data_IF_048347869288
#
_entry.id   IF_048347869288
#
_cell.length_a   1.000
_cell.length_b   1.000
_cell.length_c   1.000
_cell.angle_alpha   90.00
_cell.angle_beta   90.00
_cell.angle_gamma   90.00
#
_symmetry.space_group_name_H-M   'P 1'
#
loop_
_entity.id
_entity.type
_entity.pdbx_description
1 polymer ?
#
# COMPACT_ATOMS: atom_id res chain seq x y z
N UNK A 1 -40.55 38.89 -15.50
CA UNK A 1 -40.87 37.82 -14.88
C UNK A 1 -40.58 36.18 -15.05
N UNK A 2 -40.16 36.30 -16.43
CA UNK A 2 -39.01 34.97 -16.65
C UNK A 2 -37.63 34.59 -15.76
N UNK A 3 -37.25 35.48 -15.67
CA UNK A 3 -35.73 35.22 -15.18
C UNK A 3 -36.45 35.33 -13.12
N UNK A 4 -37.35 35.37 -12.90
CA UNK A 4 -38.08 34.73 -11.54
C UNK A 4 -38.37 33.23 -11.54
N UNK A 5 -39.04 32.86 -12.77
CA UNK A 5 -39.11 31.31 -12.75
C UNK A 5 -38.01 30.36 -13.03
N UNK A 6 -36.92 30.75 -13.60
CA UNK A 6 -35.38 30.71 -14.26
C UNK A 6 -34.52 30.16 -12.46
N UNK A 7 -34.12 31.46 -11.87
CA UNK A 7 -34.12 31.25 -10.51
C UNK A 7 -34.64 30.17 -9.04
N UNK A 8 -35.98 30.35 -9.23
CA UNK A 8 -37.37 29.31 -8.53
C UNK A 8 -36.90 27.87 -9.11
N UNK A 9 -36.91 27.57 -10.47
CA UNK A 9 -36.39 26.07 -11.11
C UNK A 9 -35.15 26.01 -10.51
N UNK A 10 -34.18 26.92 -10.35
CA UNK A 10 -32.47 26.58 -9.82
C UNK A 10 -32.22 26.03 -8.82
N UNK A 11 -33.02 26.81 -7.56
CA UNK A 11 -33.03 27.12 -6.22
C UNK A 11 -33.85 24.89 -6.12
N UNK A 12 -35.06 25.08 -6.83
CA UNK A 12 -35.47 23.72 -6.62
C UNK A 12 -34.38 22.76 -6.98
N UNK A 13 -34.36 22.17 -8.30
CA UNK A 13 -33.12 21.42 -8.61
C UNK A 13 -32.01 21.58 -7.60
N UNK A 14 -31.53 22.75 -7.29
CA UNK A 14 -30.12 22.13 -6.56
C UNK A 14 -31.10 21.49 -5.04
N UNK A 15 -32.25 22.51 -4.27
CA UNK A 15 -32.94 21.75 -3.22
C UNK A 15 -33.00 19.92 -3.42
N UNK A 16 -33.42 19.66 -4.84
CA UNK A 16 -33.62 17.88 -5.15
C UNK A 16 -32.47 17.25 -5.74
N UNK A 17 -31.48 17.96 -5.98
CA UNK A 17 -30.36 17.41 -6.01
C UNK A 17 -29.61 16.81 -4.47
N UNK A 18 -29.56 17.73 -3.85
CA UNK A 18 -29.47 18.03 -2.27
C UNK A 18 -29.87 16.93 -1.50
N UNK A 19 -30.90 16.77 -1.67
CA UNK A 19 -32.21 16.00 -1.08
C UNK A 19 -31.89 14.33 -1.37
N UNK A 20 -31.55 14.08 -2.46
CA UNK A 20 -31.14 12.81 -3.36
C UNK A 20 -29.94 12.24 -2.75
N UNK A 21 -29.25 13.17 -2.82
CA UNK A 21 -27.46 12.81 -1.68
C UNK A 21 -27.79 12.45 -0.63
N UNK A 22 -28.86 13.48 0.25
CA UNK A 22 -28.85 12.93 1.33
C UNK A 22 -29.43 11.56 1.70
N UNK A 23 -30.04 11.07 0.70
CA UNK A 23 -31.04 9.92 0.54
C UNK A 23 -30.28 8.68 0.17
N UNK A 24 -28.99 8.79 -0.74
CA UNK A 24 -27.82 8.58 -0.98
C UNK A 24 -26.68 7.82 -0.02
N UNK A 25 -26.54 8.81 0.24
CA UNK A 25 -25.99 8.84 1.80
C UNK A 25 -26.30 7.70 3.08
N UNK A 26 -27.40 8.76 3.26
CA UNK A 26 -28.00 7.40 4.55
C UNK A 26 -28.08 5.98 4.03
N UNK A 27 -28.72 5.61 2.81
CA UNK A 27 -28.64 4.33 1.91
C UNK A 27 -27.21 3.58 2.19
N UNK A 28 -26.47 4.10 2.01
CA UNK A 28 -25.02 3.70 2.03
C UNK A 28 -24.30 3.48 3.08
N UNK A 29 -24.66 4.09 4.37
CA UNK A 29 -24.63 3.96 5.68
C UNK A 29 -25.23 2.84 6.36
N UNK A 30 -26.27 2.19 5.50
CA UNK A 30 -27.02 1.17 6.37
C UNK A 30 -26.62 -0.45 6.05
N UNK A 31 -25.90 -0.08 4.55
CA UNK A 31 -25.18 -1.51 4.58
C UNK A 31 -23.44 -1.77 4.80
N UNK A 32 -22.97 -1.11 5.94
CA UNK A 32 -21.45 -0.83 6.06
C UNK A 32 -21.76 -1.02 7.97
N UNK A 33 -21.38 -2.25 8.11
CA UNK A 33 -21.21 -2.65 9.82
C UNK A 33 -20.24 -2.29 10.14
N UNK A 34 -19.25 -1.31 9.71
CA UNK A 34 -18.10 -0.86 10.30
C UNK A 34 -18.25 0.93 10.97
N UNK A 35 -17.80 -0.01 12.36
CA UNK A 35 -18.06 1.49 13.39
C UNK A 35 -16.76 2.51 13.22
N UNK A 36 -17.39 3.44 12.11
CA UNK A 36 -16.67 4.27 11.29
C UNK A 36 -16.62 5.37 11.89
N UNK A 37 -15.51 5.81 13.42
CA UNK A 37 -15.53 7.36 13.86
C UNK A 37 -15.64 8.46 12.97
N UNK A 38 -16.75 9.00 12.87
CA UNK A 38 -16.62 9.97 12.40
C UNK A 38 -15.79 11.13 12.93
N UNK A 39 -14.74 11.77 11.82
CA UNK A 39 -14.46 12.89 11.86
C UNK A 39 -15.29 14.04 10.98
N UNK A 40 -15.55 15.31 11.57
CA UNK A 40 -16.63 15.88 10.73
C UNK A 40 -15.89 16.59 9.96
N UNK A 41 -14.82 16.90 10.30
CA UNK A 41 -13.71 17.49 9.12
C UNK A 41 -13.04 17.06 8.08
N UNK A 42 -13.87 15.48 8.21
CA UNK A 42 -13.30 15.51 6.82
C UNK A 42 -15.22 14.84 5.78
N UNK A 43 -16.32 14.95 6.82
CA UNK A 43 -17.49 14.61 6.26
C UNK A 43 -17.91 15.87 5.83
N UNK A 44 -17.85 16.97 6.40
CA UNK A 44 -18.33 18.41 5.64
C UNK A 44 -17.98 18.82 4.42
N UNK A 45 -16.84 18.13 4.12
CA UNK A 45 -16.67 18.79 3.04
C UNK A 45 -17.56 17.99 2.14
N UNK A 46 -17.63 16.43 1.85
CA UNK A 46 -17.95 15.41 1.23
C UNK A 46 -19.82 15.83 1.43
N UNK A 47 -20.28 16.56 2.09
CA UNK A 47 -21.69 16.98 2.01
C UNK A 47 -21.92 17.95 1.48
N UNK A 48 -21.20 19.14 1.38
CA UNK A 48 -21.07 20.55 1.22
C UNK A 48 -20.99 20.11 -0.77
N UNK A 49 -19.95 19.24 -1.22
CA UNK A 49 -20.02 19.29 -2.54
C UNK A 49 -20.97 18.32 -2.96
N UNK A 50 -21.49 17.45 -2.50
CA UNK A 50 -23.01 16.67 -3.14
C UNK A 50 -22.14 16.30 -4.08
N UNK A 51 -23.36 16.26 -5.48
CA UNK A 51 -23.23 15.75 -6.62
C UNK A 51 -22.12 16.33 -7.35
N UNK A 52 -21.45 17.61 -6.94
CA UNK A 52 -20.43 18.13 -7.54
C UNK A 52 -18.60 17.92 -7.55
N UNK A 53 -19.01 16.68 -6.17
CA UNK A 53 -17.25 16.22 -5.80
C UNK A 53 -17.10 15.88 -7.09
N UNK A 54 -17.46 14.80 -7.99
CA UNK A 54 -16.94 14.55 -9.12
C UNK A 54 -16.14 15.49 -10.09
N UNK A 55 -16.63 16.38 -9.85
CA UNK A 55 -16.37 17.64 -11.09
C UNK A 55 -15.04 18.34 -10.05
N UNK A 56 -15.09 18.19 -8.90
CA UNK A 56 -14.05 18.95 -7.84
C UNK A 56 -12.96 17.96 -8.12
N UNK A 57 -13.16 16.69 -8.32
CA UNK A 57 -11.90 15.41 -7.97
C UNK A 57 -11.65 15.63 -9.79
N UNK A 58 -11.66 16.24 -10.65
CA UNK A 58 -11.74 15.50 -11.62
C UNK A 58 -10.56 17.23 -11.98
N UNK A 59 -10.93 18.25 -11.72
CA UNK A 59 -10.16 19.24 -11.45
C UNK A 59 -8.84 19.15 -10.50
N UNK A 60 -8.66 18.53 -9.32
CA UNK A 60 -8.18 18.39 -8.98
C UNK A 60 -6.89 17.44 -9.07
N UNK A 61 -7.54 16.48 -9.87
CA UNK A 61 -6.24 15.34 -10.55
C UNK A 61 -5.72 16.60 -11.43
N UNK A 62 -6.32 16.84 -12.64
CA UNK A 62 -5.96 17.61 -13.71
C UNK A 62 -4.46 18.71 -12.58
N UNK A 63 -5.02 19.24 -11.52
CA UNK A 63 -4.32 20.32 -11.26
C UNK A 63 -2.90 19.60 -10.90
N UNK A 64 -3.16 18.38 -10.47
CA UNK A 64 -2.20 17.23 -9.69
C UNK A 64 -1.50 16.94 -11.10
N UNK A 65 -1.30 16.41 -11.76
CA UNK A 65 -0.75 16.28 -13.28
C UNK A 65 0.05 17.96 -13.27
N UNK A 66 -0.66 18.67 -13.68
CA UNK A 66 0.50 20.51 -14.13
C UNK A 66 1.43 20.01 -12.89
N UNK A 67 1.07 19.90 -11.16
CA UNK A 67 1.92 20.58 -10.36
C UNK A 67 3.23 19.29 -10.23
N UNK A 68 2.94 18.13 -11.34
CA UNK A 68 3.41 16.65 -10.99
C UNK A 68 4.58 17.49 -11.91
N UNK A 69 4.75 17.67 -13.45
CA UNK A 69 5.04 18.21 -14.21
C UNK A 69 5.89 19.49 -14.07
N UNK A 70 5.31 20.25 -13.37
CA UNK A 70 6.26 21.59 -12.58
C UNK A 70 7.46 21.10 -11.54
N UNK A 71 7.38 19.90 -11.44
CA UNK A 71 8.10 19.38 -10.41
C UNK A 71 7.90 20.19 -9.17
N UNK A 72 6.73 20.56 -8.75
CA UNK A 72 6.42 21.45 -7.23
C UNK A 72 5.52 20.39 -6.49
N UNK A 73 6.31 19.31 -6.25
CA UNK A 73 5.95 18.18 -5.30
C UNK A 73 5.11 18.31 -3.50
N UNK A 74 5.43 19.63 -3.10
CA UNK A 74 4.78 19.92 -2.14
C UNK A 74 3.80 20.38 -1.83
N UNK A 75 2.89 21.10 -3.54
CA UNK A 75 2.21 21.68 -3.51
C UNK A 75 1.05 20.21 -3.98
N UNK A 76 1.55 19.39 -4.94
CA UNK A 76 1.25 17.75 -5.39
C UNK A 76 1.14 17.14 -4.26
N UNK A 77 1.64 17.01 -3.25
CA UNK A 77 1.20 16.30 -1.97
C UNK A 77 -0.15 16.78 -1.28
N UNK A 78 -0.07 18.51 -1.13
CA UNK A 78 -1.62 18.70 -0.89
C UNK A 78 -2.61 18.57 -1.44
N UNK A 79 -2.41 18.66 -2.93
CA UNK A 79 -3.88 18.18 -3.73
C UNK A 79 -3.85 16.61 -3.55
N UNK A 80 -3.11 15.90 -3.26
CA UNK A 80 -3.10 14.28 -3.55
C UNK A 80 -3.61 14.05 -1.85
N UNK A 81 -3.48 14.98 -0.68
CA UNK A 81 -4.36 14.59 0.40
C UNK A 81 -5.25 14.93 0.61
N UNK A 82 -6.12 16.53 -0.58
CA UNK A 82 -7.50 16.82 -0.81
C UNK A 82 -7.99 15.46 -1.99
N UNK A 83 -7.56 14.81 -2.88
CA UNK A 83 -8.26 13.99 -3.48
C UNK A 83 -8.88 12.84 -2.53
N UNK A 84 -7.56 12.45 -1.75
CA UNK A 84 -8.04 11.24 -0.41
C UNK A 84 -9.01 11.58 0.24
N UNK A 85 -9.17 12.73 0.94
CA UNK A 85 -9.90 13.66 1.63
C UNK A 85 -11.78 13.40 0.92
N UNK A 86 -11.35 13.56 -0.48
CA UNK A 86 -12.65 13.46 -1.00
C UNK A 86 -13.23 12.41 -1.69
N UNK A 87 -12.10 11.42 -1.79
CA UNK A 87 -12.57 9.92 -2.20
C UNK A 87 -11.50 8.73 -1.10
N UNK A 88 -12.39 9.03 0.00
CA UNK A 88 -11.52 8.30 1.26
C UNK A 88 -11.73 6.63 0.81
N UNK A 89 -12.74 6.10 0.95
CA UNK A 89 -13.43 4.77 0.73
C UNK A 89 -12.70 4.48 -1.02
N UNK A 90 -12.31 4.79 -1.66
CA UNK A 90 -11.51 4.30 -2.95
C UNK A 90 -10.04 3.92 -2.88
N UNK A 91 -9.60 2.85 -2.86
CA UNK A 91 -8.50 2.05 -2.61
C UNK A 91 -7.58 3.05 -3.55
N UNK A 92 -8.32 2.44 -4.75
CA UNK A 92 -7.12 3.18 -6.22
C UNK A 92 -6.48 4.64 -6.29
N UNK A 93 -7.13 5.23 -5.16
CA UNK A 93 -6.20 6.77 -4.89
C UNK A 93 -5.46 6.56 -4.17
N UNK A 94 -5.58 5.72 -3.34
CA UNK A 94 -4.34 5.79 -1.61
C UNK A 94 -3.21 5.08 -2.81
N UNK A 95 -3.64 4.23 -3.26
CA UNK A 95 -2.36 3.31 -4.29
C UNK A 95 -1.38 4.18 -4.99
N UNK A 96 -2.38 4.41 -5.95
CA UNK A 96 -1.70 5.36 -7.23
C UNK A 96 -0.51 6.46 -6.37
N UNK A 97 -1.29 7.42 -5.94
CA UNK A 97 -0.13 8.10 -4.48
C UNK A 97 0.50 8.01 -4.33
N UNK A 98 0.74 6.52 -3.43
CA UNK A 98 1.65 6.39 -2.74
C UNK A 98 2.48 5.58 -3.23
N UNK A 99 2.11 5.09 -4.49
CA UNK A 99 2.92 4.81 -5.72
C UNK A 99 3.55 5.70 -6.20
N UNK A 100 3.24 6.65 -6.76
CA UNK A 100 3.60 7.53 -7.31
C UNK A 100 4.88 9.04 -5.95
N UNK A 101 4.34 8.69 -4.97
CA UNK A 101 5.54 9.27 -3.95
C UNK A 101 6.48 8.40 -3.80
N UNK A 102 6.66 7.29 -3.59
CA UNK A 102 7.52 6.21 -3.30
C UNK A 102 8.34 5.89 -4.72
N UNK A 103 8.07 5.92 -5.77
CA UNK A 103 8.40 6.12 -6.85
C UNK A 103 9.18 6.51 -8.21
N UNK A 104 7.84 7.29 -8.08
CA UNK A 104 8.11 8.35 -9.38
C UNK A 104 9.09 9.53 -8.83
N UNK A 105 8.23 10.18 -7.84
CA UNK A 105 9.07 11.43 -7.12
C UNK A 105 10.67 11.01 -6.28
N UNK A 106 10.29 9.95 -5.41
CA UNK A 106 11.42 9.62 -5.13
C UNK A 106 12.78 9.53 -5.91
N UNK A 107 12.18 8.70 -7.24
CA UNK A 107 13.34 9.13 -8.38
C UNK A 107 14.29 9.99 -8.84
N UNK A 108 13.09 10.82 -8.61
CA UNK A 108 13.38 12.42 -9.16
C UNK A 108 15.13 12.86 -8.62
N UNK A 109 14.58 12.43 -7.10
CA UNK A 109 15.92 13.07 -6.16
C UNK A 109 17.61 12.07 -6.36
N UNK A 110 18.40 12.96 -6.26
CA UNK A 110 19.43 12.18 -6.25
C UNK A 110 20.52 11.43 -4.77
N UNK A 111 20.16 12.28 -3.98
CA UNK A 111 20.40 12.33 -2.27
C UNK A 111 19.59 10.98 -1.51
N UNK A 112 20.44 9.86 -1.05
CA UNK A 112 19.56 8.65 -0.14
C UNK A 112 18.37 9.64 0.28
N UNK A 113 18.69 10.10 1.35
CA UNK A 113 17.75 10.98 2.51
C UNK A 113 16.47 11.58 1.77
N UNK A 114 16.64 12.12 0.34
CA UNK A 114 15.44 13.28 -0.33
C UNK A 114 14.98 11.90 -0.72
N UNK A 115 15.49 10.59 -1.07
CA UNK A 115 14.61 9.68 -1.61
C UNK A 115 14.00 9.09 -0.99
N UNK A 116 14.67 8.83 0.66
CA UNK A 116 13.87 8.23 1.52
C UNK A 116 12.54 8.85 2.09
N UNK A 117 12.69 10.26 2.70
CA UNK A 117 11.63 11.20 3.03
C UNK A 117 10.50 10.99 1.81
N UNK A 118 10.51 11.16 0.49
CA UNK A 118 9.29 10.83 -0.68
C UNK A 118 8.67 9.21 -0.17
N UNK A 119 9.77 8.05 -0.08
CA UNK A 119 9.34 6.79 0.14
C UNK A 119 9.02 6.72 1.32
N UNK A 120 9.26 7.17 2.55
CA UNK A 120 8.27 7.43 3.72
C UNK A 120 7.19 8.18 3.31
N UNK A 121 6.94 9.07 3.07
CA UNK A 121 5.81 9.67 2.94
C UNK A 121 4.59 9.02 2.38
N UNK A 122 5.27 8.02 1.09
CA UNK A 122 4.19 7.29 0.14
C UNK A 122 3.90 6.00 1.25
N UNK A 123 4.24 5.14 2.06
CA UNK A 123 4.56 4.17 2.89
C UNK A 123 3.28 4.87 3.55
N UNK A 124 3.50 5.79 4.74
CA UNK A 124 2.93 6.59 5.52
C UNK A 124 1.36 6.61 4.70
N UNK A 125 1.05 7.42 3.73
CA UNK A 125 0.12 7.76 2.67
C UNK A 125 -0.52 5.81 2.65
N UNK A 126 -0.26 5.18 2.34
CA UNK A 126 -0.88 3.92 2.18
C UNK A 126 -1.15 3.56 3.51
N UNK A 127 -0.47 3.40 4.25
CA UNK A 127 -1.01 2.95 5.44
C UNK A 127 -2.37 3.98 6.33
N UNK A 128 -1.95 5.04 5.87
CA UNK A 128 -3.55 5.56 5.96
C UNK A 128 -4.87 5.46 5.08
N UNK A 129 -4.52 4.70 4.30
CA UNK A 129 -5.49 4.48 3.05
C UNK A 129 -6.14 3.36 3.49
N UNK A 130 -4.95 2.33 4.39
CA UNK A 130 -5.86 0.97 5.00
C UNK A 130 -6.58 1.46 6.15
N UNK A 131 -6.48 2.14 6.71
CA UNK A 131 -7.15 2.43 7.89
C UNK A 131 -8.83 2.90 7.21
N UNK A 132 -8.75 3.84 6.47
CA UNK A 132 -9.93 4.29 5.77
C UNK A 132 -10.13 2.80 4.72
N UNK A 133 -9.64 1.99 4.37
CA UNK A 133 -10.69 1.34 3.20
C UNK A 133 -9.89 -0.18 4.37
N UNK A 134 -10.80 -0.93 5.56
CA UNK A 134 -9.93 -1.82 5.88
C UNK A 134 -10.86 -3.19 5.44
N UNK A 135 -10.67 -3.31 4.32
CA UNK A 135 -11.55 -4.55 3.54
C UNK A 135 -10.93 -4.65 2.16
N UNK A 136 -10.11 -4.06 1.73
CA UNK A 136 -9.39 -3.84 0.62
C UNK A 136 -8.08 -4.22 0.54
N UNK A 137 -8.00 -5.91 -0.03
CA UNK A 137 -6.86 -6.66 -0.23
C UNK A 137 -6.21 -6.08 -1.39
N UNK A 138 -6.02 -5.76 -2.25
CA UNK A 138 -5.23 -4.57 -2.90
C UNK A 138 -4.68 -3.54 -2.47
N UNK A 139 -4.94 -3.13 -1.92
CA UNK A 139 -4.55 -2.12 -0.85
C UNK A 139 -3.42 -2.20 0.17
N UNK A 140 -4.05 -3.69 1.00
CA UNK A 140 -2.90 -4.20 1.96
C UNK A 140 -1.52 -4.73 0.61
N UNK A 141 -1.90 -5.98 -0.32
CA UNK A 141 -1.12 -6.22 -1.09
C UNK A 141 -0.50 -5.45 -1.53
N UNK A 142 -0.44 -4.09 -1.71
CA UNK A 142 0.86 -3.06 -2.50
C UNK A 142 1.46 -2.41 -1.39
N UNK A 143 0.85 -2.26 -0.14
CA UNK A 143 1.49 -1.90 0.83
C UNK A 143 2.94 -2.62 1.05
N UNK A 144 2.39 -4.44 1.04
CA UNK A 144 3.22 -5.28 1.44
C UNK A 144 4.34 -5.66 0.27
N UNK A 145 4.00 -5.25 -0.82
CA UNK A 145 4.70 -5.24 -1.80
C UNK A 145 5.56 -4.03 -2.18
N UNK A 146 5.41 -3.14 -1.61
CA UNK A 146 6.13 -1.84 -1.38
C UNK A 146 7.06 -1.65 -0.29
N UNK A 147 7.36 -2.55 0.72
CA UNK A 147 7.93 -2.68 2.07
C UNK A 147 9.01 -3.79 1.36
N UNK A 148 8.43 -5.17 0.80
CA UNK A 148 9.15 -6.08 0.02
C UNK A 148 10.57 -4.93 -1.01
N UNK A 149 9.71 -4.82 -2.04
CA UNK A 149 10.40 -3.80 -3.39
C UNK A 149 11.55 -2.58 -3.04
N UNK A 150 10.98 -2.14 -2.09
CA UNK A 150 11.58 -0.27 -2.16
C UNK A 150 12.76 -0.84 -1.35
N UNK A 151 13.00 -1.99 -0.49
CA UNK A 151 13.88 -2.06 0.19
C UNK A 151 15.08 -3.84 -0.02
N UNK A 152 14.35 -3.68 -1.52
CA UNK A 152 15.57 -4.56 -2.43
C UNK A 152 17.18 -4.03 -2.81
N UNK A 153 17.98 -4.40 -2.24
CA UNK A 153 19.37 -4.20 -2.75
C UNK A 153 19.70 -4.37 -4.29
N UNK A 154 19.37 -5.36 -4.55
CA UNK A 154 19.35 -5.87 -5.92
C UNK A 154 18.83 -4.53 -6.66
N UNK A 155 17.15 -3.95 -6.64
CA UNK A 155 16.63 -3.19 -7.54
C UNK A 155 16.75 -1.94 -7.34
N UNK A 156 17.35 -1.41 -5.64
CA UNK A 156 17.68 -0.03 -5.21
C UNK A 156 19.11 0.14 -4.59
N UNK A 157 20.01 1.38 -5.13
CA UNK A 157 21.06 1.16 -4.11
C UNK A 157 21.06 1.55 -2.96
N UNK A 158 20.30 2.54 -2.87
CA UNK A 158 19.96 3.27 -1.33
C UNK A 158 19.24 1.69 -0.04
N UNK A 159 18.66 1.14 -0.63
CA UNK A 159 17.95 -0.09 -0.12
C UNK A 159 18.01 -0.53 1.67
N UNK A 160 19.70 -0.60 1.73
CA UNK A 160 20.27 -0.49 3.03
C UNK A 160 19.77 0.60 3.90
N UNK A 161 20.50 1.74 3.04
CA UNK A 161 20.38 3.08 3.90
C UNK A 161 18.41 3.13 4.24
N UNK A 162 17.90 3.03 3.21
CA UNK A 162 15.79 2.82 3.12
C UNK A 162 15.49 1.95 4.99
N UNK A 163 16.26 1.00 4.69
CA UNK A 163 15.95 0.09 6.19
C UNK A 163 16.30 0.17 7.27
N UNK A 164 17.74 1.11 7.46
CA UNK A 164 17.97 1.96 9.19
C UNK A 164 17.33 2.69 8.85
N UNK A 165 16.92 4.19 8.24
CA UNK A 165 15.87 4.77 8.61
C UNK A 165 14.40 4.70 8.76
N UNK A 166 14.36 2.80 8.34
CA UNK A 166 12.82 2.80 8.58
C UNK A 166 12.77 2.50 10.14
N UNK A 167 13.66 1.42 10.24
CA UNK A 167 13.84 1.20 11.67
C UNK A 167 13.90 2.15 12.96
N UNK A 168 14.93 3.46 12.43
CA UNK A 168 15.23 4.27 13.31
C UNK A 168 13.80 5.05 13.51
N UNK A 169 12.89 5.48 12.60
CA UNK A 169 12.24 6.21 12.59
C UNK A 169 10.97 5.65 12.83
N UNK A 170 10.49 4.49 12.62
CA UNK A 170 9.62 3.22 12.74
C UNK A 170 8.97 2.48 13.92
N UNK A 171 10.70 2.37 14.06
CA UNK A 171 11.10 0.55 14.48
C UNK A 171 10.36 -0.48 13.94
N UNK A 172 10.26 -0.19 12.49
CA UNK A 172 9.93 -1.29 12.03
C UNK A 172 11.15 -1.85 11.39
N UNK A 173 11.06 -3.23 11.01
CA UNK A 173 11.81 -4.48 10.08
C UNK A 173 10.49 -4.00 8.54
N UNK A 174 11.60 -4.11 7.79
CA UNK A 174 10.72 -3.93 6.02
C UNK A 174 10.07 -5.77 5.71
N UNK A 175 10.94 -6.08 5.98
CA UNK A 175 10.67 -8.18 6.00
C UNK A 175 8.76 -8.35 6.43
N UNK A 176 9.29 -8.24 7.78
CA UNK A 176 8.28 -8.16 9.10
C UNK A 176 6.91 -7.25 8.41
N UNK A 177 7.24 -6.14 8.40
CA UNK A 177 5.80 -5.14 7.65
C UNK A 177 5.77 -5.90 6.46
N UNK A 178 6.12 -6.33 5.83
CA UNK A 178 5.77 -6.52 3.96
C UNK A 178 4.77 -7.88 4.27
N UNK A 179 5.48 -9.03 4.93
CA UNK A 179 4.93 -10.43 5.64
C UNK A 179 3.26 -10.09 6.18
N UNK A 180 2.82 -9.15 7.24
CA UNK A 180 1.90 -8.51 8.01
C UNK A 180 0.96 -7.94 7.12
N UNK A 181 1.33 -7.01 5.90
CA UNK A 181 0.51 -6.59 4.74
C UNK A 181 -0.17 -7.26 3.81
N UNK A 182 1.24 -8.44 3.57
CA UNK A 182 1.11 -9.08 2.32
C UNK A 182 -0.60 -10.54 2.97
N UNK A 183 0.29 -10.75 4.36
CA UNK A 183 -0.95 -11.93 4.88
C UNK A 183 -2.34 -11.42 5.26
N UNK A 184 -2.44 -10.16 5.49
CA UNK A 184 -3.83 -9.38 6.06
C UNK A 184 -4.30 -9.33 4.80
N UNK A 185 -3.83 -8.94 2.76
CA UNK A 185 -4.36 -9.17 1.56
C UNK A 185 -5.14 -10.04 1.89
N UNK A 186 -4.69 -11.37 2.30
CA UNK A 186 -5.24 -12.81 2.13
C UNK A 186 -6.64 -12.92 2.79
N UNK A 187 -6.45 -12.38 4.36
CA UNK A 187 -7.42 -12.69 5.40
C UNK A 187 -8.40 -11.86 4.93
N UNK A 188 -8.44 -10.53 4.12
CA UNK A 188 -9.47 -9.54 4.27
C UNK A 188 -10.02 -9.27 2.77
N UNK A 189 -9.59 -10.09 2.28
CA UNK A 189 -10.46 -9.77 0.91
C UNK A 189 -11.05 -11.23 0.46
N UNK A 190 -11.85 -12.22 0.53
CA UNK A 190 -11.76 -13.50 -0.11
C UNK A 190 -12.13 -13.10 -1.32
N UNK A 191 -12.32 -12.26 -2.14
CA UNK A 191 -12.64 -12.16 -3.38
C UNK A 191 -11.64 -11.62 -4.37
N UNK A 192 -10.49 -11.46 -3.76
CA UNK A 192 -9.27 -11.16 -4.31
C UNK A 192 -8.85 -11.51 -5.47
N UNK A 193 -8.45 -11.32 -6.60
CA UNK A 193 -8.14 -11.56 -7.49
C UNK A 193 -6.89 -12.40 -7.95
N UNK A 194 -5.87 -11.94 -7.20
CA UNK A 194 -4.29 -11.95 -7.13
C UNK A 194 -3.69 -13.03 -6.36
N UNK A 195 -4.50 -13.90 -5.54
CA UNK A 195 -4.36 -14.72 -4.55
C UNK A 195 -3.43 -15.42 -4.58
N UNK A 196 -2.88 -16.01 -5.92
CA UNK A 196 -1.33 -16.97 -6.51
C UNK A 196 -0.36 -16.05 -6.30
N UNK A 197 0.01 -14.76 -6.76
CA UNK A 197 0.66 -13.63 -6.63
C UNK A 197 1.02 -13.36 -5.08
N UNK A 198 -0.26 -13.11 -4.33
CA UNK A 198 0.73 -12.71 -3.01
C UNK A 198 0.95 -13.84 -2.37
N UNK A 199 0.43 -15.19 -2.30
CA UNK A 199 0.92 -16.20 -1.47
C UNK A 199 2.72 -16.42 -2.54
N UNK A 200 2.96 -16.39 -3.33
CA UNK A 200 4.06 -16.42 -4.13
C UNK A 200 5.44 -15.20 -3.37
N UNK A 201 4.65 -14.00 -3.44
CA UNK A 201 5.33 -13.19 -2.84
C UNK A 201 5.40 -13.00 -1.26
N UNK A 202 4.79 -13.87 -0.24
CA UNK A 202 5.20 -14.17 0.33
C UNK A 202 6.26 -14.89 0.89
N UNK A 203 6.33 -16.10 0.39
CA UNK A 203 7.65 -16.89 -0.07
C UNK A 203 8.77 -16.26 -0.25
N UNK A 204 8.77 -15.40 -1.28
CA UNK A 204 9.60 -14.68 -2.07
C UNK A 204 10.03 -14.02 -1.04
N UNK A 205 9.16 -13.19 -0.29
CA UNK A 205 9.46 -12.14 0.97
C UNK A 205 10.49 -12.62 2.51
N UNK A 206 10.33 -14.03 2.58
CA UNK A 206 10.66 -14.88 3.73
C UNK A 206 11.65 -15.52 3.36
N UNK A 207 11.90 -15.53 1.84
CA UNK A 207 13.46 -15.87 1.34
C UNK A 207 14.23 -14.66 1.39
N UNK A 208 14.01 -14.01 0.75
CA UNK A 208 14.83 -12.43 0.92
C UNK A 208 15.11 -12.01 2.08
N UNK A 209 14.10 -12.01 3.14
CA UNK A 209 14.71 -12.14 4.51
C UNK A 209 15.43 -12.82 5.20
N UNK A 210 15.92 -14.36 4.56
CA UNK A 210 16.72 -15.00 5.17
C UNK A 210 17.79 -14.90 4.42
N UNK A 211 18.14 -14.07 3.46
CA UNK A 211 19.51 -13.72 2.54
C UNK A 211 19.68 -12.60 3.10
N UNK A 212 18.84 -11.46 3.85
CA UNK A 212 19.32 -10.03 4.43
C UNK A 212 19.92 -10.43 5.50
N UNK A 213 19.10 -11.58 6.32
CA UNK A 213 19.53 -11.68 7.68
C UNK A 213 20.85 -12.31 7.93
N UNK A 214 21.40 -13.23 6.63
CA UNK A 214 22.43 -13.88 6.39
C UNK A 214 23.60 -12.79 6.03
N UNK A 215 23.31 -11.91 5.56
CA UNK A 215 24.38 -10.33 5.13
C UNK A 215 24.67 -9.96 6.20
N UNK A 216 23.71 -9.60 7.28
CA UNK A 216 23.54 -9.30 8.51
C UNK A 216 24.20 -9.91 9.76
N UNK A 217 25.05 -10.86 8.86
CA UNK A 217 25.60 -12.10 9.88
C UNK A 217 24.67 -12.64 10.69
N UNK A 218 23.36 -12.39 10.77
CA UNK A 218 22.46 -13.03 11.94
C UNK A 218 21.85 -14.46 11.56
N UNK A 219 23.03 -15.72 11.52
CA UNK A 219 22.57 -16.80 10.94
C UNK A 219 21.45 -17.59 11.54
N UNK A 220 21.11 -17.36 12.69
CA UNK A 220 19.68 -18.05 13.67
C UNK A 220 18.59 -17.44 12.68
N UNK A 221 18.65 -15.76 13.25
CA UNK A 221 17.51 -15.54 11.82
C UNK A 221 17.53 -15.55 10.64
N UNK A 222 18.71 -16.14 10.06
CA UNK A 222 18.13 -16.45 8.60
C UNK A 222 18.12 -17.59 8.42
N UNK A 223 18.14 -18.38 9.03
CA UNK A 223 17.35 -20.41 9.38
C UNK A 223 16.71 -20.17 9.59
N UNK A 224 16.09 -19.08 10.83
CA UNK A 224 14.97 -19.26 10.41
C UNK A 224 13.20 -18.87 9.89
N UNK A 225 14.29 -17.88 8.91
CA UNK A 225 13.19 -17.13 7.94
C UNK A 225 13.95 -18.62 6.36
N UNK A 226 14.84 -18.91 6.23
CA UNK A 226 15.02 -20.17 5.69
C UNK A 226 13.93 -21.47 5.69
N UNK A 227 13.76 -21.78 6.67
CA UNK A 227 12.47 -22.90 6.95
C UNK A 227 11.34 -21.86 6.71
N UNK A 228 10.40 -21.32 7.49
CA UNK A 228 9.38 -20.55 6.95
C UNK A 228 9.35 -20.29 5.32
N UNK A 229 10.32 -19.88 4.97
CA UNK A 229 10.43 -19.67 3.03
C UNK A 229 9.94 -21.45 2.29
N UNK A 230 10.69 -22.10 2.58
CA UNK A 230 10.62 -23.04 2.55
C UNK A 230 8.96 -24.00 3.09
N UNK A 231 8.78 -24.01 4.01
CA UNK A 231 7.64 -24.33 4.56
C UNK A 231 6.08 -23.63 3.78
N UNK A 232 6.32 -22.40 3.22
CA UNK A 232 5.47 -22.05 2.43
C UNK A 232 5.30 -22.34 0.96
N UNK A 233 7.01 -22.16 0.77
CA UNK A 233 6.91 -22.95 -0.90
C UNK A 233 5.96 -24.05 -0.46
N UNK A 234 6.15 -25.60 0.17
CA UNK A 234 5.42 -26.46 0.18
C UNK A 234 4.24 -26.93 0.04
N UNK A 235 3.85 -25.87 1.30
CA UNK A 235 2.37 -25.07 1.23
C UNK A 235 2.02 -24.60 -0.09
N UNK A 236 2.06 -24.03 -0.55
CA UNK A 236 1.97 -23.25 -1.84
C UNK A 236 1.88 -24.56 -2.70
N UNK A 237 3.04 -25.23 -3.22
CA UNK A 237 3.23 -26.39 -4.01
C UNK A 237 1.63 -27.80 -3.76
N UNK A 238 1.47 -27.65 -2.74
CA UNK A 238 0.50 -28.32 -1.97
C UNK A 238 -1.11 -28.05 -2.72
N UNK A 239 -1.06 -26.84 -2.29
CA UNK A 239 -2.47 -26.24 -2.54
C UNK A 239 -3.07 -25.50 -4.48
N UNK A 240 -1.48 -25.52 -5.01
CA UNK A 240 -1.69 -25.09 -6.60
C UNK A 240 -0.75 -25.97 -7.07
N UNK A 241 -1.03 -27.40 -7.36
CA UNK A 241 -0.26 -28.42 -7.95
C UNK A 241 -0.24 -27.85 -9.27
N UNK A 242 -1.49 -27.55 -10.05
CA UNK A 242 -1.30 -27.06 -11.67
C UNK A 242 -0.67 -25.84 -12.06
N UNK A 243 -0.22 -25.02 -10.65
CA UNK A 243 0.54 -23.82 -10.87
C UNK A 243 2.19 -24.10 -11.99
N UNK A 244 2.69 -23.66 -12.81
CA UNK A 244 3.55 -23.95 -13.95
C UNK A 244 3.71 -22.54 -13.79
N UNK A 245 3.09 -21.00 -13.78
CA UNK A 245 4.04 -20.09 -13.47
C UNK A 245 5.14 -20.21 -12.94
N UNK A 246 5.26 -20.57 -12.40
CA UNK A 246 6.83 -20.58 -11.40
C UNK A 246 7.52 -22.10 -10.73
N UNK A 247 8.88 -22.26 -11.15
CA UNK A 247 9.75 -23.31 -11.08
C UNK A 247 9.98 -23.22 -9.20
N UNK A 248 8.50 -23.60 -8.72
CA UNK A 248 8.41 -24.42 -7.07
C UNK A 248 9.66 -25.44 -6.63
N UNK A 249 9.92 -25.82 -7.43
CA UNK A 249 10.84 -26.96 -7.10
C UNK A 249 11.97 -26.68 -7.49
N UNK A 250 12.77 -25.31 -8.02
CA UNK A 250 14.05 -24.77 -7.97
C UNK A 250 14.24 -24.45 -6.81
N UNK A 251 12.97 -23.24 -6.19
CA UNK A 251 13.05 -22.59 -5.28
C UNK A 251 13.21 -23.54 -4.13
N UNK A 252 12.71 -24.48 -3.78
CA UNK A 252 13.06 -25.26 -2.24
C UNK A 252 14.06 -25.80 -2.96
N UNK A 253 14.78 -26.26 -3.69
CA UNK A 253 16.11 -26.67 -3.99
C UNK A 253 17.25 -25.60 -3.39
N UNK A 254 16.90 -25.00 -3.79
CA UNK A 254 17.91 -23.16 -3.41
C UNK A 254 17.80 -23.18 -1.81
N UNK A 255 16.37 -23.24 -1.73
CA UNK A 255 16.30 -22.57 -0.59
C UNK A 255 16.88 -24.31 0.99
N UNK A 256 16.47 -24.98 0.32
CA UNK A 256 17.86 -25.97 1.22
C UNK A 256 19.00 -26.59 1.19
N UNK A 257 19.38 -26.66 -0.13
CA UNK A 257 21.05 -25.93 0.00
C UNK A 257 21.53 -24.88 0.82
N UNK A 258 21.11 -23.63 0.72
CA UNK A 258 20.99 -22.81 1.56
C UNK A 258 21.35 -23.31 2.95
N UNK A 259 19.84 -23.68 3.43
CA UNK A 259 20.33 -24.13 4.95
C UNK A 259 20.83 -24.84 5.33
N UNK A 260 20.96 -26.15 4.33
CA UNK A 260 22.63 -26.70 4.69
C UNK A 260 23.93 -26.11 4.97
N UNK A 261 24.47 -25.08 3.94
CA UNK A 261 25.10 -24.35 4.17
C UNK A 261 25.03 -23.37 5.60
N UNK A 262 24.02 -22.67 5.58
CA UNK A 262 23.99 -21.96 6.64
C UNK A 262 23.95 -22.31 7.92
N UNK A 263 23.79 -23.54 8.06
CA UNK A 263 24.17 -24.57 9.62
C UNK A 263 25.26 -25.03 9.53
N UNK A 264 26.13 -25.17 8.84
CA UNK A 264 27.81 -25.00 8.68
C UNK A 264 28.67 -24.23 9.41
N UNK A 265 28.13 -23.15 9.40
CA UNK A 265 28.47 -21.73 9.55
C UNK A 265 28.33 -21.54 11.59
N UNK A 266 29.91 -21.49 11.92
CA UNK A 266 30.31 -20.81 13.20
C UNK A 266 28.92 -19.86 13.55
N UNK A 267 28.26 -20.21 14.64
CA UNK A 267 27.39 -19.32 14.94
C UNK A 267 28.41 -18.42 16.52
N UNK A 268 28.19 -17.30 16.12
CA UNK A 268 28.63 -16.07 16.65
C UNK A 268 28.33 -16.61 18.25
N UNK A 269 28.59 -16.62 19.37
CA UNK A 269 28.75 -16.52 20.71
C UNK A 269 28.29 -14.96 21.42
N UNK A 270 26.59 -14.60 21.20
CA UNK A 270 26.17 -13.55 21.74
C UNK A 270 27.23 -13.50 23.32
N UNK A 271 27.59 -12.74 23.59
CA UNK A 271 28.76 -12.34 24.78
C UNK A 271 28.17 -11.39 25.76
#
# INVERSE_FOLDING_TARGET
>A
MIHRKRVLFLVVLIGAIFFVNIYVVSFRETSKTAVYRYDPSESIPLLLLGGLRGIAVDFLWARAIARHEEKKYYELLTINNLIAKLQPDFPAVWIFQAWNMAYNIAHEWDAARNKWKWIHTGLNFAKKGTVKNPASGDLFFELGYMYLHLFDQRVFKYAAYYREQLKQEDGEDNYEASLYWLRRALLHDPKLHNVLAIERTICHALWHASLCAEREENIDKALQYAELALNEWKTYHTNHPDDTSTNVSEFMSAIEKKKEFLQRLPRRDVW
#
